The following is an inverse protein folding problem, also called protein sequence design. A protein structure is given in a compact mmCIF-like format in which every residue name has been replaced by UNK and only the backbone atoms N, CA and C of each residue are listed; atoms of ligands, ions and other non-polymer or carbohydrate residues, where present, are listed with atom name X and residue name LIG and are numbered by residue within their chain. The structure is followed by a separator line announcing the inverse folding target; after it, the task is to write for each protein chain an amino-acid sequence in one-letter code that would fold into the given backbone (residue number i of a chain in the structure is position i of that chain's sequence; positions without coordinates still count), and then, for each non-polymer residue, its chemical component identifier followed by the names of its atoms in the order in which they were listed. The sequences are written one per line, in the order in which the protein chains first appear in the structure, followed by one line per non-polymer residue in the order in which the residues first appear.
data_IF_064680733616
#
_entry.id   IF_064680733616
#
_cell.length_a   1.000
_cell.length_b   1.000
_cell.length_c   1.000
_cell.angle_alpha   90.00
_cell.angle_beta   90.00
_cell.angle_gamma   90.00
#
_symmetry.space_group_name_H-M   'P 1'
#
loop_
_entity.id
_entity.type
_entity.pdbx_description
1 polymer ?
#
# COMPACT_ATOMS: atom_id res chain seq x y z
N UNK A 1 -2.78 -21.70 -14.87
CA UNK A 1 -3.22 -21.86 -13.79
C UNK A 1 -3.66 -20.70 -13.74
N UNK A 2 -3.40 -19.50 -13.70
CA UNK A 2 -4.36 -17.91 -13.75
C UNK A 2 -4.99 -17.45 -14.70
N UNK A 3 -5.74 -18.87 -16.07
CA UNK A 3 -6.52 -18.69 -17.13
C UNK A 3 -8.04 -18.53 -16.30
N UNK A 4 -7.85 -19.82 -16.09
CA UNK A 4 -9.59 -20.18 -15.08
C UNK A 4 -9.25 -19.31 -13.96
N UNK A 5 -9.07 -18.70 -13.16
CA UNK A 5 -9.23 -18.11 -12.29
C UNK A 5 -9.54 -16.45 -12.61
N UNK A 6 -8.78 -15.91 -13.76
CA UNK A 6 -9.40 -14.83 -14.27
C UNK A 6 -10.63 -14.78 -14.93
N UNK A 7 -11.12 -16.09 -15.89
CA UNK A 7 -12.49 -16.30 -16.18
C UNK A 7 -13.35 -16.19 -15.13
N UNK A 8 -13.31 -16.75 -14.15
CA UNK A 8 -13.71 -16.55 -12.85
C UNK A 8 -14.39 -15.49 -11.94
N UNK A 9 -13.36 -14.89 -11.86
CA UNK A 9 -13.11 -13.51 -11.82
C UNK A 9 -13.73 -12.54 -13.07
N UNK A 10 -13.65 -12.64 -13.90
CA UNK A 10 -14.21 -11.91 -14.70
C UNK A 10 -16.29 -12.51 -14.46
N UNK A 11 -16.28 -13.28 -14.49
CA UNK A 11 -18.01 -13.65 -13.91
C UNK A 11 -18.41 -13.02 -12.91
N UNK A 12 -17.33 -13.17 -12.06
CA UNK A 12 -17.70 -12.53 -10.64
C UNK A 12 -17.92 -10.95 -10.42
N UNK A 13 -16.68 -10.15 -11.25
CA UNK A 13 -16.83 -8.56 -11.45
C UNK A 13 -18.16 -8.42 -12.18
N UNK A 14 -18.35 -8.79 -13.44
CA UNK A 14 -19.64 -8.93 -14.23
C UNK A 14 -21.12 -8.69 -13.29
N UNK A 15 -21.09 -9.83 -12.59
CA UNK A 15 -22.06 -10.17 -11.59
C UNK A 15 -22.29 -9.56 -9.99
N UNK A 16 -21.56 -8.25 -9.94
CA UNK A 16 -21.11 -7.80 -8.67
C UNK A 16 -22.62 -7.44 -8.29
N UNK A 17 -23.37 -7.32 -6.90
CA UNK A 17 -24.64 -6.90 -7.04
C UNK A 17 -25.03 -5.56 -7.31
N UNK A 18 -26.20 -5.40 -7.75
CA UNK A 18 -26.54 -4.42 -8.18
C UNK A 18 -27.05 -3.31 -7.36
N UNK A 19 -26.58 -3.64 -6.01
CA UNK A 19 -27.12 -2.40 -4.31
C UNK A 19 -25.44 -1.49 -4.82
N UNK A 20 -24.60 -1.85 -5.78
CA UNK A 20 -23.35 -1.34 -5.69
C UNK A 20 -23.52 -0.33 -7.17
N UNK A 21 -23.16 1.20 -7.11
CA UNK A 21 -24.04 1.93 -7.76
C UNK A 21 -23.26 1.66 -9.01
N UNK A 22 -23.26 1.92 -10.52
CA UNK A 22 -22.14 1.95 -11.35
C UNK A 22 -21.42 3.36 -11.43
N UNK A 23 -20.42 3.90 -11.57
CA UNK A 23 -19.86 5.27 -11.87
C UNK A 23 -19.33 5.23 -13.56
N UNK A 24 -19.17 6.62 -14.20
CA UNK A 24 -18.68 6.64 -14.95
C UNK A 24 -16.92 6.78 -15.20
N UNK A 25 -16.19 6.54 -16.03
CA UNK A 25 -14.99 6.01 -16.10
C UNK A 25 -14.25 7.40 -15.05
N UNK A 26 -14.54 8.92 -15.70
CA UNK A 26 -14.40 9.94 -14.84
C UNK A 26 -14.43 9.99 -13.24
N UNK A 27 -15.17 8.99 -12.99
CA UNK A 27 -15.62 9.19 -11.52
C UNK A 27 -15.47 7.87 -10.53
N UNK A 28 -14.77 7.04 -11.23
CA UNK A 28 -14.45 5.66 -10.86
C UNK A 28 -13.18 5.69 -9.78
N UNK A 29 -13.52 5.14 -8.83
CA UNK A 29 -11.62 4.57 -8.21
C UNK A 29 -11.13 3.57 -8.87
N UNK A 30 -12.05 2.89 -9.51
CA UNK A 30 -11.60 1.18 -10.20
C UNK A 30 -10.90 1.80 -11.67
N UNK A 31 -10.76 3.06 -12.27
CA UNK A 31 -10.67 3.32 -13.85
C UNK A 31 -9.80 2.53 -14.62
N UNK A 32 -9.49 1.27 -14.86
CA UNK A 32 -8.79 0.30 -15.38
C UNK A 32 -9.40 0.37 -16.75
N UNK A 33 -9.89 1.29 -17.03
CA UNK A 33 -9.87 0.62 -19.22
C UNK A 33 -8.48 1.40 -19.82
N UNK A 34 -8.12 2.63 -18.73
CA UNK A 34 -6.87 3.08 -19.47
C UNK A 34 -5.66 2.54 -18.48
N UNK A 35 -5.71 1.58 -17.86
CA UNK A 35 -4.57 1.21 -17.04
C UNK A 35 -2.94 1.31 -17.95
N UNK A 36 -2.50 2.17 -17.35
CA UNK A 36 -1.13 2.22 -17.90
C UNK A 36 -0.25 2.34 -16.59
N UNK A 37 1.03 2.05 -16.26
CA UNK A 37 1.95 1.69 -15.26
C UNK A 37 2.29 3.40 -15.19
N UNK A 38 2.36 4.12 -13.98
CA UNK A 38 3.42 5.59 -14.30
C UNK A 38 5.16 5.07 -14.59
N UNK A 39 5.44 5.81 -15.52
CA UNK A 39 6.75 6.11 -16.18
C UNK A 39 7.66 6.25 -15.06
N UNK A 40 7.76 6.88 -14.25
CA UNK A 40 8.33 7.23 -13.26
C UNK A 40 8.40 5.90 -12.19
N UNK A 41 7.83 5.11 -11.77
CA UNK A 41 7.20 4.09 -11.19
C UNK A 41 8.07 2.75 -11.63
N UNK A 42 7.98 2.69 -13.35
CA UNK A 42 9.08 1.72 -13.97
C UNK A 42 9.67 1.94 -13.67
N UNK A 43 10.46 3.26 -13.78
CA UNK A 43 12.24 3.22 -13.85
C UNK A 43 12.33 2.90 -12.28
N UNK A 44 11.30 3.23 -11.16
CA UNK A 44 12.41 3.38 -9.95
C UNK A 44 12.20 1.95 -9.27
N UNK A 45 11.35 1.13 -9.27
CA UNK A 45 10.80 0.06 -9.21
C UNK A 45 10.46 -1.26 -10.29
N UNK A 46 10.58 -1.03 -11.58
CA UNK A 46 10.56 -1.90 -12.67
C UNK A 46 8.64 -2.04 -12.66
N UNK A 47 8.37 -2.84 -13.98
CA UNK A 47 7.36 -2.63 -14.70
C UNK A 47 6.26 -3.41 -13.66
N UNK A 48 6.55 -4.80 -12.94
CA UNK A 48 6.11 -5.53 -12.14
C UNK A 48 5.60 -4.28 -10.14
N UNK A 49 6.39 -3.96 -10.38
CA UNK A 49 6.40 -2.61 -9.33
C UNK A 49 5.59 -1.91 -9.33
N UNK A 50 5.50 -1.11 -10.74
CA UNK A 50 4.81 0.06 -10.89
C UNK A 50 3.24 -0.48 -10.58
N UNK A 51 2.74 -1.55 -11.42
CA UNK A 51 1.89 -2.38 -11.79
C UNK A 51 1.14 -2.54 -9.82
N UNK A 52 1.94 -2.95 -9.54
CA UNK A 52 1.57 -3.68 -7.60
C UNK A 52 0.95 -1.85 -7.22
N UNK A 53 2.34 -1.50 -6.87
CA UNK A 53 1.99 -0.03 -6.88
C UNK A 53 0.50 0.39 -6.95
N UNK A 54 0.16 0.63 -8.36
CA UNK A 54 -1.07 1.49 -8.63
C UNK A 54 -2.20 0.47 -8.62
N UNK A 55 -2.44 -1.13 -8.23
CA UNK A 55 -3.22 -1.65 -7.45
C UNK A 55 -3.59 -1.34 -6.30
N UNK A 56 -2.59 -1.34 -5.55
CA UNK A 56 -2.83 -1.00 -4.03
C UNK A 56 -3.44 0.39 -3.82
N UNK A 57 -3.42 1.37 -4.62
CA UNK A 57 -3.71 2.63 -4.62
C UNK A 57 -4.78 2.17 -5.34
N UNK A 58 -5.62 1.75 -5.48
CA UNK A 58 -7.22 1.81 -6.71
C UNK A 58 -7.93 0.52 -6.00
N UNK A 59 -7.19 -0.70 -5.73
CA UNK A 59 -7.91 -1.30 -4.98
C UNK A 59 -8.00 -2.05 -3.01
N UNK A 60 -6.82 -0.88 -2.70
CA UNK A 60 -6.42 -0.78 -1.22
C UNK A 60 -5.15 -1.65 -0.94
N UNK A 61 -4.89 -1.55 0.36
CA UNK A 61 -3.62 -2.34 0.83
C UNK A 61 -4.32 -3.88 1.04
N UNK A 62 -2.89 -4.94 0.63
CA UNK A 62 -3.15 -6.04 1.56
C UNK A 62 -3.70 -6.55 2.96
N UNK A 63 -2.58 -5.42 3.43
CA UNK A 63 -2.93 -5.00 5.09
C UNK A 63 -4.08 -4.68 5.68
N UNK A 64 -5.04 -4.21 4.77
CA UNK A 64 -6.64 -3.68 5.09
C UNK A 64 -7.25 -4.86 4.63
N UNK A 65 -7.15 -5.69 4.72
CA UNK A 65 -8.11 -6.90 4.29
C UNK A 65 -8.19 -7.09 3.20
N UNK A 66 -9.80 -8.20 2.85
CA UNK A 66 -9.75 -8.52 1.94
C UNK A 66 -10.26 -6.98 0.70
N UNK A 67 -10.18 -7.06 -0.47
CA UNK A 67 -10.72 -6.05 -1.09
C UNK A 67 -12.46 -6.14 -1.10
N UNK A 68 -12.38 -4.62 -0.99
CA UNK A 68 -13.76 -4.90 -0.80
C UNK A 68 -14.20 -3.37 -1.92
N UNK A 69 -15.42 -3.99 -3.13
CA UNK A 69 -15.63 -3.63 -4.03
C UNK A 69 -16.75 -3.11 -3.54
N UNK A 70 -16.74 -1.57 -4.01
CA UNK A 70 -17.63 -0.08 -3.57
C UNK A 70 -18.69 0.10 -4.78
N UNK A 71 -18.09 -0.15 -5.98
CA UNK A 71 -18.70 -0.18 -7.41
C UNK A 71 -18.79 -0.95 -8.29
N UNK A 72 -20.12 -0.94 -9.47
CA UNK A 72 -19.55 -2.11 -10.30
C UNK A 72 -19.92 -1.35 -11.50
N UNK A 73 -19.67 -2.29 -12.34
CA UNK A 73 -19.85 -2.27 -14.12
C UNK A 73 -18.24 -2.04 -14.65
N UNK A 74 -18.42 -1.27 -16.04
CA UNK A 74 -16.68 -1.91 -17.12
C UNK A 74 -15.64 -1.54 -16.36
N UNK A 75 -15.59 -0.15 -15.66
CA UNK A 75 -14.35 0.03 -14.83
C UNK A 75 -13.80 -0.62 -13.89
N UNK A 76 -14.49 -1.24 -12.92
CA UNK A 76 -14.44 -2.95 -12.22
C UNK A 76 -13.85 -3.65 -13.59
N UNK A 77 -14.74 -4.10 -14.15
CA UNK A 77 -14.21 -5.20 -14.68
C UNK A 77 -13.52 -5.60 -15.56
N UNK A 78 -12.71 -4.28 -16.23
CA UNK A 78 -11.64 -3.90 -16.89
C UNK A 78 -10.57 -4.32 -15.75
N UNK A 79 -10.47 -4.19 -14.28
CA UNK A 79 -9.46 -5.16 -13.88
C UNK A 79 -8.82 -6.15 -14.78
N UNK A 80 -9.52 -7.32 -14.68
CA UNK A 80 -9.39 -8.89 -15.54
C UNK A 80 -8.23 -8.49 -16.50
N UNK A 81 -8.49 -7.27 -17.69
CA UNK A 81 -7.94 -7.16 -18.58
C UNK A 81 -6.36 -6.64 -18.19
N UNK A 82 -6.18 -5.65 -17.12
CA UNK A 82 -5.46 -5.45 -16.67
C UNK A 82 -3.98 -6.53 -15.77
N UNK A 83 -5.59 -7.49 -15.48
CA UNK A 83 -4.34 -8.96 -14.82
C UNK A 83 -3.92 -9.90 -15.68
N UNK A 84 -4.99 -10.33 -16.67
CA UNK A 84 -4.63 -11.23 -17.59
C UNK A 84 -3.23 -10.58 -18.72
N UNK A 85 -3.29 -9.31 -18.83
CA UNK A 85 -2.30 -8.85 -19.50
C UNK A 85 -0.83 -9.08 -19.09
N UNK A 86 -0.17 -8.81 -17.75
CA UNK A 86 0.68 -8.39 -16.79
C UNK A 86 0.88 -10.00 -16.31
N UNK A 87 -0.38 -11.14 -16.28
CA UNK A 87 -0.01 -12.49 -15.67
C UNK A 87 0.84 -13.08 -17.04
N UNK A 88 0.25 -12.36 -18.38
CA UNK A 88 0.91 -13.39 -19.75
C UNK A 88 2.48 -12.63 -19.55
N UNK A 89 2.70 -11.18 -19.50
CA UNK A 89 3.77 -10.74 -19.38
C UNK A 89 5.01 -11.26 -18.66
N UNK A 90 4.08 -11.32 -17.64
CA UNK A 90 5.13 -11.77 -16.53
C UNK A 90 4.70 -13.56 -16.13
N UNK A 91 5.08 -14.29 -16.48
CA UNK A 91 4.60 -15.85 -16.42
C UNK A 91 5.28 -16.13 -15.15
N UNK A 92 4.65 -16.67 -13.75
CA UNK A 92 5.20 -17.24 -12.74
C UNK A 92 5.23 -16.04 -11.77
N UNK A 93 5.09 -14.55 -12.12
CA UNK A 93 5.27 -13.60 -10.80
C UNK A 93 4.20 -13.59 -10.14
N UNK A 94 4.73 -14.24 -8.65
CA UNK A 94 3.92 -14.51 -7.38
C UNK A 94 2.72 -13.36 -7.13
N UNK A 95 3.66 -12.17 -7.49
CA UNK A 95 2.73 -10.97 -6.74
C UNK A 95 2.13 -11.03 -7.71
N UNK A 96 1.86 -10.96 -8.95
CA UNK A 96 0.48 -10.80 -9.91
C UNK A 96 -0.56 -11.82 -9.72
N UNK A 97 0.31 -13.04 -9.43
CA UNK A 97 -0.73 -14.37 -9.48
C UNK A 97 -1.54 -13.73 -8.23
N UNK A 98 -0.82 -13.35 -6.90
CA UNK A 98 -1.33 -13.15 -5.68
C UNK A 98 -2.15 -11.73 -5.75
N UNK A 99 -2.67 -10.77 -6.76
CA UNK A 99 -3.33 -9.99 -7.08
C UNK A 99 -4.83 -10.77 -7.65
N UNK A 100 -4.66 -11.71 -8.66
CA UNK A 100 -5.03 -12.39 -9.44
C UNK A 100 -6.62 -13.44 -8.22
N UNK A 101 -5.99 -13.59 -6.84
CA UNK A 101 -6.15 -14.08 -5.95
C UNK A 101 -7.05 -13.56 -4.85
N UNK A 102 -6.15 -12.65 -4.52
CA UNK A 102 -6.99 -11.88 -3.68
C UNK A 102 -8.17 -10.90 -4.27
N UNK A 103 -8.35 -9.99 -5.92
CA UNK A 103 -9.15 -9.50 -6.07
C UNK A 103 -10.60 -10.66 -6.19
N UNK A 104 -9.95 -12.04 -6.36
CA UNK A 104 -11.32 -13.35 -6.53
C UNK A 104 -11.81 -13.50 -5.06
N UNK A 105 -11.27 -13.30 -4.02
CA UNK A 105 -11.54 -13.36 -2.67
C UNK A 105 -12.29 -12.20 -1.93
N UNK A 106 -11.96 -10.75 -2.46
CA UNK A 106 -12.61 -9.47 -2.88
C UNK A 106 -13.84 -9.61 -2.95
N UNK A 107 -14.02 -10.12 -4.52
CA UNK A 107 -14.85 -9.88 -5.67
C UNK A 107 -16.06 -11.31 -3.98
N UNK A 108 -15.86 -12.06 -4.20
CA UNK A 108 -16.67 -13.16 -3.11
C UNK A 108 -17.36 -12.77 -1.99
N UNK A 109 -15.78 -12.01 -0.92
CA UNK A 109 -16.62 -11.29 0.08
C UNK A 109 -17.19 -10.01 -0.32
N UNK A 110 -17.57 -9.56 -1.03
CA UNK A 110 -18.48 -8.88 -1.41
C UNK A 110 -19.64 -9.11 -1.84
N UNK A 111 -20.16 -10.09 -2.26
CA UNK A 111 -21.35 -11.04 -2.74
C UNK A 111 -21.98 -10.77 -1.17
N UNK A 112 -20.95 -11.81 -0.67
CA UNK A 112 -21.11 -12.16 1.07
C UNK A 112 -21.64 -11.09 1.88
N UNK A 113 -20.90 -10.17 1.91
CA UNK A 113 -21.05 -9.10 2.58
C UNK A 113 -22.39 -8.48 2.12
N UNK A 114 -23.00 -8.60 1.19
CA UNK A 114 -23.81 -8.00 0.47
C UNK A 114 -25.54 -8.73 0.83
N UNK A 115 -25.15 -9.88 1.13
CA UNK A 115 -26.04 -10.68 1.41
C UNK A 115 -26.79 -11.91 0.21
N UNK A 116 -26.06 -11.63 -0.87
CA UNK A 116 -25.88 -11.76 -2.43
C UNK A 116 -25.67 -13.33 -2.46
N UNK A 117 -26.56 -14.42 -3.01
CA UNK A 117 -25.96 -15.53 -3.56
C UNK A 117 -24.98 -15.36 -4.49
N UNK A 118 -23.82 -15.78 -4.28
CA UNK A 118 -22.71 -16.04 -5.36
C UNK A 118 -23.74 -16.82 -6.89
N UNK A 119 -23.33 -15.48 -8.19
CA UNK A 119 -23.91 -16.28 -9.57
C UNK A 119 -23.31 -17.91 -9.53
N UNK A 120 -24.44 -18.86 -9.53
CA UNK A 120 -24.11 -20.45 -9.56
C UNK A 120 -23.99 -20.38 -11.00
N UNK A 121 -23.06 -20.39 -11.94
CA UNK A 121 -22.44 -20.36 -13.45
C UNK A 121 -22.13 -21.64 -13.53
N UNK A 122 -22.25 -22.69 -12.86
CA UNK A 122 -21.97 -24.25 -13.26
C UNK A 122 -20.66 -23.96 -13.17
N UNK A 123 -19.55 -24.38 -11.81
CA UNK A 123 -18.14 -24.74 -11.91
C UNK A 123 -18.10 -25.95 -12.10
N UNK A 124 -17.32 -26.68 -13.36
CA UNK A 124 -17.41 -28.21 -13.31
C UNK A 124 -16.68 -28.93 -11.89
N UNK A 125 -17.30 -29.31 -11.17
CA UNK A 125 -17.14 -30.12 -10.18
C UNK A 125 -15.74 -30.75 -10.24
N UNK A 126 -15.08 -30.29 -8.72
CA UNK A 126 -13.60 -30.70 -8.13
C UNK A 126 -14.39 -31.98 -7.64
N UNK A 127 -15.00 -33.12 -7.72
CA UNK A 127 -15.35 -34.07 -7.67
C UNK A 127 -14.01 -35.01 -8.14
N UNK A 128 -12.87 -35.06 -7.56
CA UNK A 128 -12.39 -36.46 -7.03
C UNK A 128 -11.03 -35.76 -6.85
N UNK A 129 -10.85 -36.00 -5.49
CA UNK A 129 -9.15 -36.51 -4.38
C UNK A 129 -10.48 -36.67 -3.00
N UNK A 130 -11.23 -36.97 -2.50
CA UNK A 130 -11.33 -37.79 -1.41
C UNK A 130 -10.25 -38.97 -1.44
N UNK A 131 -9.79 -38.99 -0.28
CA UNK A 131 -9.30 -40.88 0.23
C UNK A 131 -8.56 -39.96 1.71
N UNK A 132 -9.56 -39.98 2.45
CA UNK A 132 -9.52 -40.02 3.88
C UNK A 132 -8.93 -40.92 4.24
N UNK A 133 -7.79 -41.54 4.54
CA UNK A 133 -7.21 -43.06 5.41
C UNK A 133 -6.45 -42.38 7.07
N UNK A 134 -7.70 -42.89 7.62
CA UNK A 134 -7.62 -43.05 8.93
C UNK A 134 -5.86 -43.31 9.71
N UNK A 135 -5.83 -42.07 10.75
CA UNK A 135 -4.47 -42.58 12.03
C UNK A 135 -5.16 -41.99 12.97
N UNK A 136 -6.16 -42.73 13.83
CA UNK A 136 -6.46 -42.40 15.36
C UNK A 136 -5.10 -42.54 16.28
N UNK A 137 -4.80 -41.90 17.23
CA UNK A 137 -3.97 -42.32 18.18
C UNK A 137 -4.01 -41.14 19.45
N UNK A 138 -4.57 -41.03 20.38
CA UNK A 138 -4.02 -40.68 21.54
C UNK A 138 -3.74 -39.10 22.23
N UNK A 139 -4.17 -38.38 22.89
CA UNK A 139 -3.39 -37.47 23.64
C UNK A 139 -2.39 -37.80 24.97
N UNK A 140 -1.39 -37.05 25.10
CA UNK A 140 -0.05 -36.76 26.29
C UNK A 140 -0.40 -35.78 26.58
N UNK A 141 -0.30 -35.39 28.02
CA UNK A 141 -0.27 -34.29 28.49
C UNK A 141 0.61 -33.45 29.06
N UNK A 142 0.05 -32.21 29.70
CA UNK A 142 0.78 -31.51 30.84
C UNK A 142 2.34 -31.61 30.81
N UNK A 143 2.96 -30.18 31.22
CA UNK A 143 3.14 -30.23 32.48
C UNK A 143 3.71 -28.57 33.03
N UNK A 144 2.82 -27.99 33.69
CA UNK A 144 3.09 -26.17 34.06
C UNK A 144 4.64 -26.33 34.76
N UNK A 145 5.00 -25.16 34.52
CA UNK A 145 5.31 -24.14 35.70
C UNK A 145 6.24 -24.03 36.33
N UNK A 146 6.60 -22.46 36.68
CA UNK A 146 5.92 -21.71 37.23
C UNK A 146 6.56 -20.56 36.70
N UNK A 147 5.92 -19.22 36.77
CA UNK A 147 5.08 -18.24 38.10
C UNK A 147 5.94 -17.66 39.03
N UNK A 148 6.35 -16.37 38.77
CA UNK A 148 6.01 -15.48 40.40
C UNK A 148 5.91 -14.21 39.27
N UNK A 149 4.68 -13.14 39.50
CA UNK A 149 3.27 -12.77 40.81
C UNK A 149 4.06 -11.64 40.83
N UNK A 150 3.94 -10.65 41.51
CA UNK A 150 2.58 -10.07 41.59
C UNK A 150 2.86 -8.41 41.50
N UNK A 151 2.03 -7.68 41.65
CA UNK A 151 0.31 -7.30 41.63
C UNK A 151 -0.11 -6.39 41.74
N UNK A 152 -1.12 -6.16 40.85
CA UNK A 152 -2.51 -5.55 41.62
C UNK A 152 -2.21 -3.68 41.53
N UNK A 153 -3.85 -3.10 40.69
CA UNK A 153 -4.81 -3.54 40.92
C UNK A 153 -5.99 -2.84 39.88
N UNK A 154 -6.95 -3.16 39.78
CA UNK A 154 -9.09 -2.59 39.64
C UNK A 154 -8.50 -1.32 38.35
N UNK A 155 -10.25 -1.49 38.11
CA UNK A 155 -10.92 -2.27 37.71
C UNK A 155 -12.34 -1.37 36.78
N UNK A 156 -12.60 -1.65 35.64
CA UNK A 156 -13.57 -1.47 34.98
C UNK A 156 -14.38 -0.04 34.92
N UNK A 157 -15.38 0.18 33.56
CA UNK A 157 -15.20 -0.06 32.59
C UNK A 157 -15.64 1.37 32.01
N UNK A 158 -16.15 1.52 30.41
CA UNK A 158 -16.80 2.10 29.98
C UNK A 158 -16.97 2.71 28.23
N UNK A 159 -18.01 2.12 27.82
CA UNK A 159 -19.02 2.60 26.85
C UNK A 159 -18.12 3.01 25.33
N UNK A 160 -18.84 2.53 24.49
CA UNK A 160 -18.91 3.20 22.90
C UNK A 160 -19.77 4.28 22.78
N UNK A 161 -19.23 5.37 22.20
CA UNK A 161 -19.92 6.06 21.05
C UNK A 161 -19.11 7.42 20.30
N UNK A 162 -19.30 7.30 19.14
CA UNK A 162 -20.01 8.16 18.25
C UNK A 162 -19.57 9.74 18.25
N UNK A 163 -19.47 10.27 17.12
CA UNK A 163 -19.48 11.53 16.32
C UNK A 163 -18.22 12.58 16.98
N UNK A 164 -17.91 13.27 15.54
CA UNK A 164 -18.44 13.71 14.20
C UNK A 164 -17.83 15.42 14.43
N UNK A 165 -17.32 16.14 13.68
CA UNK A 165 -17.13 16.82 13.04
C UNK A 165 -16.01 17.81 14.21
N UNK A 166 -14.95 18.94 13.73
CA UNK A 166 -15.38 19.86 12.63
C UNK A 166 -14.29 20.49 11.79
N UNK A 167 -14.12 21.05 10.72
CA UNK A 167 -13.77 21.79 9.95
C UNK A 167 -13.35 23.44 10.88
N UNK A 168 -12.23 23.71 10.98
CA UNK A 168 -12.10 25.22 11.01
C UNK A 168 -11.31 25.51 10.11
N UNK A 169 -11.81 26.29 9.20
CA UNK A 169 -11.47 27.11 8.18
C UNK A 169 -10.85 28.80 8.63
N UNK A 170 -10.13 28.88 8.97
CA UNK A 170 -9.36 29.88 9.43
C UNK A 170 -8.56 30.38 8.30
N UNK A 171 -8.81 31.11 7.11
CA UNK A 171 -8.22 32.25 6.19
C UNK A 171 -8.31 33.34 6.99
N UNK A 172 -6.39 33.60 6.78
CA UNK A 172 -5.75 34.69 6.89
C UNK A 172 -4.37 34.91 5.79
N UNK A 173 -4.40 35.93 5.03
CA UNK A 173 -3.55 36.57 4.15
C UNK A 173 -2.33 36.01 3.40
N UNK A 174 -2.91 35.52 2.09
CA UNK A 174 -1.43 35.89 0.90
C UNK A 174 -0.38 35.04 1.53
N UNK A 175 0.03 34.07 1.06
CA UNK A 175 1.58 33.45 1.04
C UNK A 175 1.52 32.19 0.18
N UNK A 176 2.78 33.11 -0.52
CA UNK A 176 2.89 32.17 -2.25
C UNK A 176 2.99 30.40 -1.87
N UNK A 177 2.57 30.15 -2.72
CA UNK A 177 2.45 28.12 -2.58
C UNK A 177 3.82 28.44 -2.55
N UNK A 178 4.75 27.86 -1.59
CA UNK A 178 5.81 26.87 -1.25
C UNK A 178 5.37 25.47 -0.95
N UNK A 179 5.60 24.65 -1.76
CA UNK A 179 5.24 22.88 -1.90
C UNK A 179 6.15 22.58 -0.75
N UNK A 180 5.63 23.14 0.44
CA UNK A 180 6.34 22.44 1.54
C UNK A 180 5.40 21.22 2.62
N UNK A 181 5.78 20.09 2.38
CA UNK A 181 5.07 18.80 2.67
C UNK A 181 5.24 18.76 4.02
N UNK A 182 5.58 19.68 5.01
CA UNK A 182 6.03 19.81 6.66
C UNK A 182 5.84 20.63 7.21
N UNK A 183 5.17 21.10 8.28
CA UNK A 183 6.17 22.54 8.81
C UNK A 183 7.30 22.31 9.31
N UNK A 184 8.37 23.07 9.14
CA UNK A 184 9.71 22.76 9.60
C UNK A 184 9.53 23.48 10.66
N UNK A 185 9.07 24.13 11.38
CA UNK A 185 8.54 23.97 12.80
C UNK A 185 8.16 23.43 13.60
N UNK A 186 7.65 22.00 12.77
CA UNK A 186 6.90 20.51 13.46
C UNK A 186 8.28 19.78 13.26
N UNK A 187 9.87 20.28 13.06
CA UNK A 187 10.98 19.20 13.33
C UNK A 187 12.08 19.73 14.11
N UNK A 188 12.07 18.57 14.78
CA UNK A 188 13.67 18.79 15.61
C UNK A 188 14.73 17.45 15.22
N UNK A 189 15.69 18.00 14.58
CA UNK A 189 16.60 16.86 14.04
C UNK A 189 17.40 15.96 14.92
N UNK A 190 17.84 14.84 14.85
CA UNK A 190 18.29 14.05 15.95
C UNK A 190 19.82 13.21 15.33
N UNK A 191 20.59 13.00 15.89
CA UNK A 191 21.71 12.77 15.53
C UNK A 191 22.05 11.47 15.83
N UNK A 192 21.28 10.51 16.18
CA UNK A 192 21.46 8.85 16.04
C UNK A 192 20.40 8.56 15.26
N UNK A 193 20.77 7.69 14.03
CA UNK A 193 19.57 7.33 13.30
C UNK A 193 19.42 6.01 14.31
N UNK A 194 18.38 5.34 14.33
CA UNK A 194 18.13 3.71 14.68
C UNK A 194 19.01 2.90 13.64
N UNK A 195 19.49 2.16 13.94
CA UNK A 195 20.50 1.16 13.49
C UNK A 195 19.02 -0.12 12.70
N UNK A 196 19.54 0.08 11.13
CA UNK A 196 18.54 -0.84 10.42
C UNK A 196 18.61 -2.30 10.69
N UNK A 197 18.09 -3.24 11.32
CA UNK A 197 17.70 -4.63 11.56
C UNK A 197 18.05 -5.57 10.12
N UNK A 198 18.19 -4.80 8.71
CA UNK A 198 18.65 -5.71 7.91
C UNK A 198 18.66 -5.04 6.36
N UNK A 199 19.27 -5.28 5.49
CA UNK A 199 19.22 -4.69 4.16
C UNK A 199 20.39 -4.09 3.64
N UNK A 200 20.70 -3.58 1.81
CA UNK A 200 21.65 -2.88 1.91
C UNK A 200 21.92 -2.10 2.65
N UNK A 201 23.16 -1.49 3.35
CA UNK A 201 23.62 -0.12 3.73
C UNK A 201 23.31 0.59 3.02
N UNK A 202 23.12 1.85 3.23
CA UNK A 202 22.14 3.22 2.86
C UNK A 202 23.90 3.48 2.34
N UNK A 203 23.64 4.62 1.37
CA UNK A 203 24.71 4.78 0.36
C UNK A 203 25.22 6.21 1.26
N UNK A 204 26.91 6.26 1.10
CA UNK A 204 27.12 7.70 2.19
C UNK A 204 26.54 8.66 1.28
N UNK A 205 26.57 8.94 0.08
CA UNK A 205 25.95 10.12 -0.30
C UNK A 205 24.71 10.34 -0.19
N UNK A 206 23.65 9.49 0.17
CA UNK A 206 22.16 9.47 1.01
C UNK A 206 22.32 10.43 2.53
N UNK A 207 23.54 10.01 3.29
CA UNK A 207 23.49 10.64 4.15
C UNK A 207 23.99 12.22 3.74
N UNK A 208 24.77 12.39 3.22
CA UNK A 208 25.35 13.74 2.89
C UNK A 208 24.08 14.95 2.60
N UNK A 209 23.16 14.10 1.78
CA UNK A 209 22.20 15.02 1.34
C UNK A 209 21.05 15.30 2.32
N UNK A 210 20.58 14.73 3.11
CA UNK A 210 19.41 14.10 4.24
C UNK A 210 19.72 14.45 5.80
N UNK A 211 19.35 15.01 6.53
CA UNK A 211 19.23 15.07 7.88
C UNK A 211 17.79 14.09 8.40
N UNK A 212 18.35 13.42 9.44
CA UNK A 212 17.40 12.57 10.16
C UNK A 212 16.77 13.93 10.94
N UNK A 213 15.50 13.55 11.25
CA UNK A 213 13.93 14.64 11.99
C UNK A 213 13.11 13.78 12.90
N UNK A 214 12.19 14.05 13.73
CA UNK A 214 10.80 13.54 14.06
C UNK A 214 10.16 15.11 14.45
N UNK A 215 8.64 14.60 13.77
CA UNK A 215 7.49 15.50 14.34
C UNK A 215 7.71 15.67 15.79
N UNK A 216 7.95 16.97 16.59
CA UNK A 216 7.31 17.32 17.72
C UNK A 216 5.94 17.03 18.02
N UNK A 217 5.11 17.34 17.53
CA UNK A 217 3.26 16.94 17.40
C UNK A 217 3.04 15.42 17.34
N UNK A 218 3.90 14.54 16.79
CA UNK A 218 3.36 13.76 16.60
C UNK A 218 4.46 12.68 17.27
N UNK A 219 5.47 12.88 17.07
CA UNK A 219 6.58 12.07 17.56
C UNK A 219 7.04 11.22 16.12
N UNK A 220 6.69 10.90 14.98
CA UNK A 220 7.06 10.17 14.18
C UNK A 220 8.26 10.56 13.28
N UNK A 221 8.96 9.76 13.03
CA UNK A 221 10.15 9.93 12.32
C UNK A 221 9.93 10.43 11.19
N UNK A 222 11.04 11.03 10.61
CA UNK A 222 10.97 11.66 9.02
C UNK A 222 12.64 12.10 8.95
N UNK A 223 12.77 12.74 7.38
CA UNK A 223 13.99 13.27 7.38
C UNK A 223 13.93 14.03 6.01
N UNK A 224 14.67 15.21 6.30
CA UNK A 224 14.59 17.04 5.68
C UNK A 224 15.62 16.48 4.91
N UNK A 225 15.54 17.93 3.90
CA UNK A 225 16.67 17.81 3.34
C UNK A 225 17.71 18.54 4.00
N UNK A 226 19.26 18.30 3.55
CA UNK A 226 20.26 19.23 4.11
C UNK A 226 20.63 20.41 3.43
N UNK A 227 20.45 20.65 2.32
CA UNK A 227 20.58 21.25 1.95
C UNK A 227 20.19 23.54 2.89
N UNK A 228 20.90 24.05 2.98
CA UNK A 228 20.58 24.71 3.69
C UNK A 228 19.70 26.18 3.03
N UNK A 229 18.44 26.04 3.42
CA UNK A 229 17.58 26.74 3.13
C UNK A 229 15.95 25.94 2.88
N UNK A 230 16.43 24.56 2.24
CA UNK A 230 15.44 23.66 2.00
C UNK A 230 14.59 23.50 3.23
N UNK A 231 12.90 23.63 3.56
CA UNK A 231 12.21 22.85 3.88
C UNK A 231 11.62 21.82 3.39
N UNK A 232 11.77 21.12 2.32
CA UNK A 232 11.42 19.74 2.59
C UNK A 232 12.22 18.80 3.12
N UNK A 233 10.56 18.18 3.52
CA UNK A 233 10.86 16.86 4.31
C UNK A 233 9.74 15.47 3.83
N UNK A 234 9.93 14.33 4.41
CA UNK A 234 9.48 13.30 3.73
C UNK A 234 8.94 12.69 4.81
N UNK A 235 7.88 11.91 4.92
CA UNK A 235 7.56 10.65 6.15
C UNK A 235 8.45 9.51 5.93
N UNK A 236 8.76 8.17 6.56
CA UNK A 236 8.74 7.06 6.48
C UNK A 236 10.39 6.63 6.19
N UNK A 237 10.70 5.42 4.96
CA UNK A 237 12.13 5.00 5.04
C UNK A 237 12.45 6.15 4.27
N UNK A 238 14.01 6.63 4.11
CA UNK A 238 14.35 7.17 3.68
C UNK A 238 14.92 6.71 1.99
N UNK A 239 14.18 7.07 1.11
CA UNK A 239 14.43 6.63 -0.07
C UNK A 239 15.15 7.17 -1.33
N UNK A 240 16.17 7.12 -1.92
CA UNK A 240 17.02 7.64 -2.62
C UNK A 240 16.12 8.67 -3.62
N UNK A 241 15.53 7.68 -4.61
CA UNK A 241 14.79 8.04 -5.46
C UNK A 241 13.89 9.49 -5.03
N UNK A 242 13.01 9.92 -4.10
CA UNK A 242 13.16 10.62 -3.71
C UNK A 242 13.56 11.55 -3.65
N UNK A 243 14.63 12.05 -2.54
CA UNK A 243 15.48 12.78 -2.18
C UNK A 243 16.19 13.12 -3.52
N UNK A 244 16.76 12.34 -4.45
CA UNK A 244 17.59 12.73 -5.33
C UNK A 244 16.67 13.69 -6.58
N UNK A 245 15.48 12.86 -6.80
CA UNK A 245 13.99 13.30 -7.33
C UNK A 245 14.20 15.26 -7.22
N UNK A 246 13.91 15.15 -6.50
CA UNK A 246 14.14 16.42 -5.44
C UNK A 246 15.19 17.48 -6.03
N UNK A 247 16.34 16.91 -5.26
CA UNK A 247 17.45 17.52 -5.39
C UNK A 247 17.90 18.14 -7.03
N UNK A 248 17.59 17.23 -8.14
CA UNK A 248 17.68 17.51 -9.06
C UNK A 248 16.77 18.58 -10.05
N UNK A 249 15.60 18.16 -9.27
CA UNK A 249 14.74 19.02 -10.43
C UNK A 249 13.69 20.51 -9.33
N UNK A 250 14.08 19.88 -8.46
CA UNK A 250 12.96 21.12 -7.59
C UNK A 250 13.50 21.82 -6.23
N UNK A 251 14.99 21.50 -5.53
CA UNK A 251 15.67 21.89 -5.06
C UNK A 251 16.83 23.12 -6.04
N UNK A 252 16.02 24.28 -5.18
CA UNK A 252 16.95 25.56 -5.49
C UNK A 252 18.17 25.56 -4.75
N UNK A 253 18.45 25.08 -3.27
CA UNK A 253 19.36 25.32 -2.74
C UNK A 253 21.03 24.36 -2.72
N UNK A 254 20.83 23.08 -3.69
CA UNK A 254 21.99 22.26 -3.81
C UNK A 254 22.91 22.79 -4.69
N UNK A 255 23.86 22.66 -4.79
CA UNK A 255 25.09 23.22 -5.49
C UNK A 255 25.24 22.61 -6.71
N UNK A 256 25.89 22.77 -7.80
CA UNK A 256 26.24 22.56 -8.93
C UNK A 256 27.28 20.95 -8.80
N UNK A 257 27.77 21.18 -7.86
CA UNK A 257 28.60 19.95 -7.41
C UNK A 257 27.75 18.79 -7.15
N UNK A 258 27.33 19.14 -6.05
CA UNK A 258 26.40 18.14 -5.27
C UNK A 258 25.24 17.37 -6.38
N UNK A 259 24.95 18.33 -7.35
CA UNK A 259 24.16 18.04 -8.48
C UNK A 259 24.66 16.98 -9.17
N UNK A 260 26.09 17.58 -9.71
CA UNK A 260 26.65 16.19 -10.22
C UNK A 260 26.99 14.75 -10.15
N UNK A 261 27.35 15.05 -8.59
CA UNK A 261 27.76 13.46 -7.67
C UNK A 261 26.05 12.89 -7.63
N UNK A 262 24.95 13.15 -7.72
CA UNK A 262 23.66 12.62 -7.39
C UNK A 262 23.38 12.09 -8.97
N UNK A 263 23.58 13.03 -10.21
CA UNK A 263 23.04 12.88 -11.26
C UNK A 263 24.30 11.17 -12.13
N UNK A 264 25.45 11.16 -11.50
CA UNK A 264 26.21 10.23 -11.64
C UNK A 264 26.25 8.99 -11.23
N UNK A 265 25.64 9.32 -9.76
CA UNK A 265 25.21 8.06 -8.66
C UNK A 265 23.30 7.72 -9.36
N UNK A 266 23.35 8.40 -10.09
CA UNK A 266 21.55 8.15 -10.65
C UNK A 266 21.59 7.22 -11.68
N UNK A 267 22.69 7.06 -12.91
CA UNK A 267 23.50 7.13 -14.04
C UNK A 267 24.05 5.63 -13.92
N UNK A 268 24.36 5.09 -12.58
CA UNK A 268 25.13 3.81 -12.53
C UNK A 268 24.54 2.55 -11.98
#
# INVERSE_FOLDING_TARGET
MSEHKLQQLAKYLRGLPSALAIKPSSESRYNFKNFEPDVDWIEDIGLVGAVNQQLEIRLGTRADGPIEFTERGPPVEALVNVLDRYTKDFPNNVLLEKWVDDALAGAIHTFSKLETPLPDWGVPSADMADSTRHAESAPLGRKRGPSLTNTASESVPVAKKSKGKAAIQTKLSGFVKSDINHNPDDLIDIDSEPESKGGRPRTTLLHDVTRSCKAISSGKMRYRCAMDGCQQSWSGRRQASRVYNHLLNECHHVDSEMKQKIAKATSA
#
